data_IF_436048584575
#
_entry.id   IF_436048584575
#
_cell.length_a   1.000
_cell.length_b   1.000
_cell.length_c   1.000
_cell.angle_alpha   90.00
_cell.angle_beta   90.00
_cell.angle_gamma   90.00
#
_symmetry.space_group_name_H-M   'P 1'
#
loop_
_entity.id
_entity.type
_entity.pdbx_description
1 polymer ?
#
# COMPACT_ATOMS: atom_id res chain seq x y z
N UNK A 1 5.36 -40.81 -17.09
CA UNK A 1 4.51 -39.16 -17.18
C UNK A 1 4.40 -39.27 -15.62
N UNK A 2 3.68 -39.66 -15.16
CA UNK A 2 3.44 -39.27 -13.70
C UNK A 2 4.37 -38.78 -12.72
N UNK A 3 5.70 -39.19 -12.41
CA UNK A 3 6.57 -39.17 -11.93
C UNK A 3 7.19 -37.94 -12.26
N UNK A 4 7.06 -37.62 -13.64
CA UNK A 4 8.20 -36.38 -14.24
C UNK A 4 6.87 -35.25 -13.60
N UNK A 5 5.54 -35.40 -13.80
CA UNK A 5 4.62 -34.31 -13.48
C UNK A 5 4.69 -34.13 -12.20
N UNK A 6 4.70 -35.02 -10.81
CA UNK A 6 4.69 -34.81 -9.59
C UNK A 6 6.15 -33.89 -9.13
N UNK A 7 7.29 -34.32 -9.96
CA UNK A 7 8.84 -33.97 -9.89
C UNK A 7 8.61 -32.58 -10.47
N UNK A 8 8.05 -31.68 -11.48
CA UNK A 8 7.94 -30.81 -12.05
C UNK A 8 6.89 -29.83 -10.95
N UNK A 9 5.78 -30.24 -10.05
CA UNK A 9 5.08 -29.60 -9.53
C UNK A 9 5.98 -29.44 -7.96
N UNK A 10 6.59 -30.25 -7.62
CA UNK A 10 7.11 -30.33 -6.86
C UNK A 10 8.80 -28.75 -6.73
N UNK A 11 9.34 -28.97 -8.12
CA UNK A 11 10.07 -28.55 -8.18
C UNK A 11 10.19 -26.93 -8.80
N UNK A 12 9.05 -26.41 -9.62
CA UNK A 12 8.56 -25.66 -9.68
C UNK A 12 7.45 -24.78 -8.69
N UNK A 13 6.61 -25.69 -7.75
CA UNK A 13 5.72 -24.96 -6.96
C UNK A 13 6.52 -24.96 -5.51
N UNK A 14 7.61 -25.78 -5.33
CA UNK A 14 8.35 -25.91 -4.25
C UNK A 14 9.30 -24.56 -4.00
N UNK A 15 9.93 -24.11 -5.54
CA UNK A 15 10.84 -22.98 -5.92
C UNK A 15 9.76 -21.50 -5.72
N UNK A 16 8.33 -21.59 -6.28
CA UNK A 16 7.70 -20.79 -5.66
C UNK A 16 7.52 -20.44 -4.72
N UNK A 17 7.38 -21.66 -3.77
CA UNK A 17 6.71 -21.24 -2.39
C UNK A 17 8.20 -20.68 -1.69
N UNK A 18 9.45 -21.34 -2.12
CA UNK A 18 10.77 -20.32 -1.02
C UNK A 18 10.92 -19.30 -1.79
N UNK A 19 11.28 -18.79 -2.82
CA UNK A 19 10.87 -17.73 -2.71
C UNK A 19 9.82 -16.53 -2.56
N UNK A 20 8.58 -17.07 -2.69
CA UNK A 20 7.52 -15.95 -2.06
C UNK A 20 6.58 -16.15 -0.92
N UNK A 21 7.76 -17.31 -0.63
CA UNK A 21 7.24 -17.12 1.11
C UNK A 21 8.26 -17.31 2.28
N UNK A 22 9.65 -18.07 1.92
CA UNK A 22 10.59 -17.78 2.87
C UNK A 22 11.54 -17.07 2.09
N UNK A 23 11.59 -16.76 1.78
CA UNK A 23 12.71 -15.89 0.59
C UNK A 23 12.34 -14.17 0.97
N UNK A 24 11.07 -13.86 0.92
CA UNK A 24 10.22 -12.67 1.19
C UNK A 24 10.93 -11.65 2.31
N UNK A 25 11.23 -10.79 2.33
CA UNK A 25 11.34 -10.15 3.44
C UNK A 25 9.69 -10.18 4.11
N UNK A 26 10.02 -9.63 5.38
CA UNK A 26 8.77 -9.75 6.40
C UNK A 26 7.89 -8.44 5.43
N UNK A 27 7.06 -8.54 5.46
CA UNK A 27 5.70 -7.30 4.44
C UNK A 27 5.95 -6.67 5.61
N UNK A 28 6.32 -6.47 6.74
CA UNK A 28 5.96 -5.55 7.74
C UNK A 28 4.04 -5.43 8.54
N UNK A 29 4.08 -4.08 9.01
CA UNK A 29 2.78 -3.87 9.63
C UNK A 29 2.24 -2.39 8.91
N UNK A 30 0.70 -2.51 8.54
CA UNK A 30 -0.01 -1.62 7.80
C UNK A 30 -1.00 -0.58 8.41
N UNK A 31 -0.27 0.61 8.61
CA UNK A 31 -1.55 1.31 9.44
C UNK A 31 -2.74 2.24 8.41
N UNK A 32 -3.55 2.08 8.58
CA UNK A 32 -4.49 2.49 7.46
C UNK A 32 -5.79 3.79 7.85
N UNK A 33 -5.95 4.96 7.40
CA UNK A 33 -6.79 6.03 7.55
C UNK A 33 -7.63 6.19 6.82
N UNK A 34 -8.64 5.92 6.95
CA UNK A 34 -9.77 6.41 5.96
C UNK A 34 -10.48 7.67 6.03
N UNK A 35 -10.77 8.34 4.80
CA UNK A 35 -10.91 10.14 4.67
C UNK A 35 -12.48 10.33 3.74
N UNK A 36 -13.15 11.02 4.01
CA UNK A 36 -14.25 11.79 3.42
C UNK A 36 -13.66 12.59 2.72
N UNK A 37 -13.93 12.51 1.72
CA UNK A 37 -13.22 14.16 0.90
C UNK A 37 -15.23 14.44 0.14
N UNK A 38 -15.15 15.74 0.18
CA UNK A 38 -16.01 16.53 -0.32
C UNK A 38 -15.42 17.32 -1.67
N UNK A 39 -16.05 17.42 -3.06
CA UNK A 39 -15.60 18.01 -3.93
C UNK A 39 -16.48 18.70 -4.24
N UNK A 40 -15.89 19.93 -4.98
CA UNK A 40 -16.69 21.09 -5.77
C UNK A 40 -17.69 20.68 -7.16
N UNK A 41 -18.19 20.99 -6.93
CA UNK A 41 -19.19 20.76 -8.37
C UNK A 41 -18.75 21.28 -9.62
N UNK A 42 -18.66 20.71 -10.35
CA UNK A 42 -18.02 20.36 -11.88
C UNK A 42 -18.49 21.08 -12.39
N UNK A 43 -18.45 22.60 -12.97
CA UNK A 43 -18.87 23.23 -13.52
C UNK A 43 -19.04 23.54 -15.22
N UNK A 44 -18.50 22.37 -16.10
CA UNK A 44 -18.57 21.85 -17.12
C UNK A 44 -19.04 19.99 -17.40
N UNK A 45 -19.55 19.40 -16.30
CA UNK A 45 -19.97 18.48 -16.23
C UNK A 45 -21.07 18.32 -15.71
N UNK A 46 -22.02 17.74 -15.65
CA UNK A 46 -22.73 17.13 -14.68
C UNK A 46 -22.29 16.29 -13.31
N UNK A 47 -22.69 16.90 -12.03
CA UNK A 47 -22.15 16.23 -10.99
C UNK A 47 -20.41 17.14 -10.28
N UNK A 48 -20.23 16.24 -9.04
CA UNK A 48 -19.02 17.00 -8.48
C UNK A 48 -17.83 16.52 -9.25
N UNK A 49 -16.65 16.64 -9.19
CA UNK A 49 -14.94 16.51 -9.79
C UNK A 49 -15.28 15.34 -8.37
N UNK A 50 -13.84 14.65 -9.11
CA UNK A 50 -13.49 13.41 -8.02
C UNK A 50 -12.02 13.15 -8.95
N UNK A 51 -11.36 12.57 -8.03
CA UNK A 51 -9.66 11.78 -8.34
C UNK A 51 -10.13 10.58 -8.29
N UNK A 52 -9.49 9.95 -8.81
CA UNK A 52 -9.35 8.32 -9.21
C UNK A 52 -8.09 7.83 -8.44
N UNK A 53 -8.37 6.47 -8.02
CA UNK A 53 -7.62 5.84 -7.71
C UNK A 53 -5.68 6.02 -8.39
N UNK A 54 -5.60 5.80 -9.21
CA UNK A 54 -4.57 5.79 -9.87
C UNK A 54 -3.86 7.58 -9.62
N UNK A 55 -4.75 8.57 -9.67
CA UNK A 55 -4.20 9.84 -9.72
C UNK A 55 -4.37 10.35 -7.81
N UNK A 56 -5.05 9.87 -6.78
CA UNK A 56 -4.81 9.39 -5.42
C UNK A 56 -3.50 8.64 -4.85
N UNK A 57 -2.96 7.70 -5.21
CA UNK A 57 -1.75 6.88 -5.46
C UNK A 57 -0.44 7.98 -5.87
N UNK A 58 -0.93 8.81 -6.32
CA UNK A 58 0.44 9.22 -7.81
C UNK A 58 0.81 10.80 -6.64
N UNK A 59 -0.42 10.91 -6.41
CA UNK A 59 -0.39 12.27 -5.41
C UNK A 59 0.51 12.03 -3.50
N UNK A 60 -0.13 10.99 -3.43
CA UNK A 60 0.87 10.76 -2.20
C UNK A 60 2.32 10.61 -2.01
N UNK A 61 2.81 10.49 -3.63
CA UNK A 61 3.97 10.56 -3.64
C UNK A 61 4.59 11.62 -4.38
N UNK A 62 3.88 12.40 -4.28
CA UNK A 62 4.18 14.39 -5.01
C UNK A 62 5.40 14.60 -3.87
N UNK A 63 6.38 15.50 -4.79
CA UNK A 63 7.46 16.25 -3.09
C UNK A 63 6.91 17.02 -2.89
N UNK A 64 5.36 17.70 -3.16
CA UNK A 64 4.99 18.77 -2.11
C UNK A 64 3.94 18.23 -0.34
N UNK A 65 3.24 16.66 -1.16
CA UNK A 65 3.08 15.87 -0.33
C UNK A 65 3.98 15.31 0.84
N UNK A 66 5.39 14.77 0.64
CA UNK A 66 6.23 14.50 1.00
C UNK A 66 7.06 15.00 1.95
N UNK A 67 6.88 16.71 1.52
CA UNK A 67 7.64 17.58 2.35
C UNK A 67 6.42 17.96 3.54
N UNK A 68 5.52 18.11 3.26
CA UNK A 68 4.22 18.14 4.53
C UNK A 68 4.24 16.90 5.48
N UNK A 69 4.06 15.13 5.11
CA UNK A 69 4.30 14.41 5.54
C UNK A 69 5.69 14.50 6.61
N UNK A 70 7.29 14.94 6.22
CA UNK A 70 8.43 14.86 7.09
C UNK A 70 8.65 16.69 7.58
N UNK A 71 7.58 17.58 7.61
CA UNK A 71 7.15 18.29 8.28
C UNK A 71 6.33 18.02 9.43
N UNK A 72 5.48 17.14 9.79
CA UNK A 72 4.64 16.61 10.52
C UNK A 72 5.15 15.82 11.70
N UNK A 73 6.29 15.07 10.54
CA UNK A 73 7.12 14.20 11.52
C UNK A 73 7.98 14.92 12.41
N UNK A 74 8.20 15.64 11.74
CA UNK A 74 9.31 16.23 12.49
C UNK A 74 9.13 16.99 13.63
N UNK A 75 8.10 17.78 13.19
CA UNK A 75 6.71 18.35 14.51
C UNK A 75 7.00 17.16 15.60
N UNK A 76 6.45 16.23 14.93
CA UNK A 76 6.07 14.89 16.40
C UNK A 76 7.32 14.66 17.16
N UNK A 77 8.90 14.11 16.44
CA UNK A 77 9.78 14.01 16.88
C UNK A 77 10.22 15.46 17.94
N UNK A 78 10.11 16.37 17.41
CA UNK A 78 10.28 17.78 18.39
C UNK A 78 9.46 17.78 19.46
N UNK A 79 8.23 16.89 19.42
CA UNK A 79 7.41 17.11 20.37
C UNK A 79 7.40 15.68 21.82
N UNK A 80 8.35 15.30 21.30
CA UNK A 80 9.10 14.13 21.96
C UNK A 80 8.94 12.72 21.49
N UNK A 81 7.84 12.65 20.36
CA UNK A 81 7.37 11.08 19.72
C UNK A 81 8.67 10.30 19.28
N UNK A 82 9.11 9.60 20.20
CA UNK A 82 10.41 9.09 18.93
C UNK A 82 10.77 8.13 18.24
N UNK A 83 8.97 7.38 18.09
CA UNK A 83 8.87 6.41 16.49
C UNK A 83 8.78 7.60 15.45
N UNK A 84 8.22 8.68 15.69
CA UNK A 84 8.18 10.02 14.17
C UNK A 84 9.68 10.08 13.92
N UNK A 85 10.62 10.09 15.06
CA UNK A 85 11.95 10.66 14.65
C UNK A 85 12.69 9.15 14.10
N UNK A 86 12.29 8.29 14.34
CA UNK A 86 12.65 6.57 13.73
C UNK A 86 12.38 6.81 12.15
N UNK A 87 10.97 7.02 12.01
CA UNK A 87 10.22 6.87 9.98
C UNK A 87 11.41 8.22 9.66
N UNK A 88 11.58 9.32 10.86
CA UNK A 88 12.74 9.85 9.71
C UNK A 88 13.70 9.47 9.41
N UNK A 89 14.16 8.75 10.46
CA UNK A 89 15.73 8.12 10.09
C UNK A 89 15.90 7.07 8.77
N UNK A 90 14.68 7.06 8.30
CA UNK A 90 14.72 6.13 7.17
C UNK A 90 14.92 6.59 5.82
N UNK A 91 14.96 8.15 5.53
CA UNK A 91 14.93 8.84 4.72
C UNK A 91 13.49 9.14 3.55
N UNK A 92 13.35 9.79 2.97
CA UNK A 92 12.66 10.20 2.00
C UNK A 92 11.96 8.86 0.72
N UNK A 93 12.84 8.70 0.72
CA UNK A 93 12.46 7.25 -0.28
C UNK A 93 12.19 6.21 0.29
N UNK A 94 12.67 5.74 1.28
CA UNK A 94 11.85 4.93 2.40
C UNK A 94 10.37 5.35 2.19
N UNK A 95 10.05 6.29 3.38
CA UNK A 95 8.96 7.23 3.70
C UNK A 95 7.84 6.89 2.23
N UNK A 96 8.24 7.69 0.94
CA UNK A 96 7.57 7.51 -0.39
C UNK A 96 7.05 5.87 -0.42
N UNK A 97 8.49 4.84 -0.34
CA UNK A 97 8.07 3.32 -0.90
C UNK A 97 7.07 2.98 0.28
N UNK A 98 6.80 3.39 1.64
CA UNK A 98 5.95 2.99 2.43
C UNK A 98 4.20 3.28 2.02
N UNK A 99 4.34 4.56 1.62
CA UNK A 99 2.73 5.01 1.60
C UNK A 99 2.03 4.08 -0.02
N UNK A 100 0.85 3.94 0.38
CA UNK A 100 -0.09 4.00 -1.06
C UNK A 100 -1.69 4.45 -0.84
N UNK A 101 -2.14 4.66 -1.62
CA UNK A 101 -3.20 5.21 -1.47
C UNK A 101 -4.59 4.48 -2.52
N UNK A 102 -5.74 4.13 -1.69
CA UNK A 102 -6.66 3.31 -2.66
C UNK A 102 -8.18 3.86 -2.87
N UNK A 103 -8.90 3.43 -3.04
CA UNK A 103 -10.09 4.10 -3.65
C UNK A 103 -10.99 2.68 -3.09
N UNK A 104 -11.41 1.84 -2.06
CA UNK A 104 -11.98 0.57 -1.97
C UNK A 104 -13.45 0.59 -2.98
N UNK A 105 -14.72 1.45 -2.53
CA UNK A 105 -15.96 1.55 -2.62
C UNK A 105 -16.81 2.47 -3.54
N UNK A 106 -15.92 4.19 -2.97
CA UNK A 106 -16.53 5.50 -3.29
C UNK A 106 -15.41 6.61 -3.77
N UNK A 107 -15.67 6.95 -4.51
CA UNK A 107 -14.75 8.39 -5.26
C UNK A 107 -14.34 9.33 -4.25
N UNK A 108 -15.23 9.47 -3.17
CA UNK A 108 -15.16 10.55 -2.10
C UNK A 108 -14.32 9.56 -0.61
N UNK A 109 -14.49 8.14 -0.71
CA UNK A 109 -13.65 7.95 0.21
C UNK A 109 -12.26 6.99 -0.12
N UNK A 110 -11.34 7.57 0.23
CA UNK A 110 -9.73 7.15 -0.15
C UNK A 110 -9.74 6.92 0.98
N UNK A 111 -8.55 5.77 1.05
CA UNK A 111 -8.27 5.15 2.26
C UNK A 111 -6.42 5.20 2.06
N UNK A 112 -5.40 5.91 2.91
CA UNK A 112 -3.87 5.73 2.88
C UNK A 112 -3.73 4.63 3.73
N UNK A 113 -2.63 3.96 3.00
CA UNK A 113 -1.82 3.10 3.95
C UNK A 113 -0.44 3.16 4.23
N UNK A 114 -0.08 3.22 5.52
CA UNK A 114 1.77 3.08 5.74
C UNK A 114 1.77 2.10 6.07
N UNK A 115 2.82 1.54 5.73
CA UNK A 115 3.58 -0.21 5.65
C UNK A 115 5.13 -0.11 6.20
N UNK A 116 5.43 0.19 7.61
CA UNK A 116 6.60 -0.06 8.00
C UNK A 116 6.71 -1.85 8.81
N UNK A 117 8.13 -1.81 8.70
CA UNK A 117 8.51 -2.78 9.74
C UNK A 117 7.60 -3.18 10.84
N UNK A 118 7.81 -2.08 11.59
CA UNK A 118 7.55 -1.64 12.90
C UNK A 118 6.19 -1.41 13.42
N UNK A 119 5.30 -2.00 13.96
CA UNK A 119 3.61 -1.54 14.31
C UNK A 119 3.41 0.23 14.41
N UNK A 120 4.22 0.70 15.52
CA UNK A 120 4.56 1.91 15.90
C UNK A 120 4.90 3.15 15.05
N UNK A 121 5.92 2.73 13.71
CA UNK A 121 6.20 3.29 12.87
C UNK A 121 5.03 3.44 11.80
N UNK A 122 4.40 2.50 11.53
CA UNK A 122 3.16 2.70 10.73
C UNK A 122 2.53 3.34 11.59
N UNK A 123 1.76 3.50 12.23
CA UNK A 123 1.21 4.41 13.09
C UNK A 123 1.60 5.83 12.94
N UNK A 124 2.72 6.06 13.72
CA UNK A 124 3.38 7.48 13.08
C UNK A 124 3.52 7.95 12.13
N UNK A 125 3.91 7.21 11.21
CA UNK A 125 3.90 7.97 9.56
C UNK A 125 2.23 7.76 9.06
N UNK A 126 1.48 6.88 9.24
CA UNK A 126 0.10 7.50 9.00
C UNK A 126 -0.84 8.84 9.86
N UNK A 127 -0.34 9.05 10.96
CA UNK A 127 -0.31 10.22 11.66
C UNK A 127 -0.19 11.22 11.08
N UNK A 128 1.18 11.48 10.47
CA UNK A 128 1.69 12.38 9.70
C UNK A 128 1.08 12.38 8.48
N UNK A 129 0.57 11.21 7.76
CA UNK A 129 -0.29 11.56 6.74
C UNK A 129 -1.41 11.72 6.56
N UNK A 130 -2.20 11.66 8.12
CA UNK A 130 -3.43 12.22 8.25
C UNK A 130 -2.95 14.05 8.28
N UNK A 131 -2.83 14.40 9.00
CA UNK A 131 -2.13 16.13 9.39
C UNK A 131 -2.19 16.73 7.89
N UNK A 132 -1.03 16.06 6.74
CA UNK A 132 -0.54 16.47 5.79
C UNK A 132 -1.69 16.43 4.90
N UNK A 133 -3.26 14.99 4.90
CA UNK A 133 -4.05 15.11 3.67
C UNK A 133 -5.21 16.28 4.33
N UNK A 134 -5.42 16.47 5.17
CA UNK A 134 -6.41 17.36 6.16
C UNK A 134 -5.95 18.85 6.26
N UNK A 135 -4.39 19.29 6.74
CA UNK A 135 -4.33 20.42 6.71
C UNK A 135 -4.15 21.58 5.00
N UNK A 136 -3.18 20.52 4.59
CA UNK A 136 -2.48 20.98 3.34
C UNK A 136 -3.03 20.66 2.34
N UNK A 137 -3.43 19.12 1.80
CA UNK A 137 -3.43 18.73 0.46
C UNK A 137 -4.97 19.03 0.48
N UNK A 138 -6.12 19.29 1.10
CA UNK A 138 -7.08 19.81 0.91
C UNK A 138 -7.52 21.13 0.53
N UNK A 139 -6.26 21.93 0.64
CA UNK A 139 -5.85 23.03 0.36
C UNK A 139 -5.24 23.23 -1.11
N UNK A 140 -4.67 22.39 -1.40
CA UNK A 140 -3.63 22.47 -2.49
C UNK A 140 -3.97 21.92 -3.81
N UNK A 141 -5.39 20.97 -3.55
CA UNK A 141 -5.88 19.97 -4.87
C UNK A 141 -7.22 21.51 -5.30
N UNK A 142 -7.18 22.19 -6.49
CA UNK A 142 -8.47 23.25 -6.57
C UNK A 142 -9.65 22.31 -6.75
N UNK A 143 -10.10 20.89 -6.93
CA UNK A 143 -11.32 20.48 -7.16
C UNK A 143 -11.53 19.91 -5.55
N UNK A 144 -11.28 19.93 -4.75
CA UNK A 144 -11.29 19.27 -3.37
C UNK A 144 -12.20 20.54 -2.69
N UNK A 145 -12.83 20.66 -1.54
CA UNK A 145 -13.51 21.44 -0.97
C UNK A 145 -13.53 21.37 0.34
N UNK A 146 -12.98 20.48 1.02
CA UNK A 146 -12.76 19.21 2.49
C UNK A 146 -12.10 17.89 2.49
N UNK A 147 -11.03 17.75 3.05
CA UNK A 147 -11.13 16.59 3.33
C UNK A 147 -10.87 15.93 5.53
N UNK A 148 -11.94 15.24 5.57
CA UNK A 148 -12.10 14.90 6.92
C UNK A 148 -11.81 13.19 6.87
N UNK A 149 -11.09 13.08 8.13
CA UNK A 149 -10.56 11.67 8.78
C UNK A 149 -12.08 11.28 9.35
N UNK A 150 -12.59 10.29 8.65
CA UNK A 150 -13.25 9.40 9.06
C UNK A 150 -13.51 7.79 10.07
N UNK A 151 -12.11 7.55 9.87
CA UNK A 151 -11.23 6.17 10.62
C UNK A 151 -9.55 6.66 10.57
N UNK A 152 -9.05 6.56 11.92
CA UNK A 152 -7.73 7.11 12.43
C UNK A 152 -6.82 6.10 12.78
N UNK A 153 -5.68 5.63 12.04
CA UNK A 153 -4.67 4.68 12.04
C UNK A 153 -4.17 4.79 13.60
N UNK A 154 -5.18 4.42 14.59
CA UNK A 154 -4.74 4.06 15.86
C UNK A 154 -4.10 2.49 15.58
N UNK A 155 -4.07 1.51 15.10
CA UNK A 155 -3.13 0.42 15.17
C UNK A 155 -2.41 0.01 13.44
N UNK A 156 -1.88 -0.89 13.66
CA UNK A 156 -1.34 -1.63 12.31
C UNK A 156 -1.54 -3.11 12.25
N UNK A 157 -2.22 -3.58 11.54
CA UNK A 157 -1.88 -4.91 11.15
C UNK A 157 -1.12 -5.65 10.61
N UNK A 158 -0.51 -6.59 10.80
CA UNK A 158 0.57 -7.29 9.94
C UNK A 158 0.18 -7.61 8.65
N UNK A 159 1.02 -6.98 7.41
CA UNK A 159 0.38 -7.61 6.26
C UNK A 159 0.61 -8.99 6.06
N UNK A 160 -0.67 -9.64 5.57
CA UNK A 160 -0.54 -10.76 4.90
C UNK A 160 -0.15 -10.86 3.55
N UNK A 161 0.66 -11.45 2.90
CA UNK A 161 1.22 -11.42 1.69
C UNK A 161 0.35 -12.49 0.94
N UNK A 162 -0.32 -11.86 -0.18
CA UNK A 162 -1.40 -12.48 -1.77
C UNK A 162 -0.08 -13.54 -1.80
N UNK A 163 0.17 -14.11 -1.17
CA UNK A 163 0.75 -15.94 -1.86
C UNK A 163 -0.22 -16.74 -2.46
N UNK A 164 -0.56 -16.81 -4.00
CA UNK A 164 -1.30 -17.37 -4.76
C UNK A 164 -0.11 -18.56 -4.50
N UNK A 165 -0.20 -19.43 -3.81
CA UNK A 165 1.24 -21.04 -3.67
C UNK A 165 -0.13 -22.01 -4.58
N UNK A 166 -1.13 -21.89 -4.11
CA UNK A 166 -1.95 -22.89 -4.47
C UNK A 166 -2.23 -22.87 -6.42
N UNK A 167 -2.19 -21.71 -6.73
CA UNK A 167 -2.15 -21.48 -8.05
C UNK A 167 -1.38 -21.71 -9.08
N UNK A 168 -0.68 -21.18 -8.40
CA UNK A 168 1.10 -21.50 -9.00
C UNK A 168 1.49 -23.14 -8.72
N UNK A 169 1.17 -23.98 -7.81
CA UNK A 169 1.35 -25.05 -7.66
C UNK A 169 0.92 -26.18 -8.86
N UNK A 170 -0.62 -25.64 -9.22
CA UNK A 170 -1.31 -26.48 -10.07
C UNK A 170 -1.08 -25.62 -11.61
N UNK A 171 -0.62 -24.67 -11.38
CA UNK A 171 -0.16 -24.35 -12.90
C UNK A 171 1.20 -25.07 -13.56
N UNK A 172 2.38 -25.23 -12.28
CA UNK A 172 3.53 -25.65 -12.39
C UNK A 172 3.04 -27.36 -12.84
N UNK A 173 1.99 -27.99 -11.82
CA UNK A 173 1.43 -28.93 -12.47
C UNK A 173 1.44 -29.92 -14.09
N UNK A 174 0.17 -28.70 -14.20
CA UNK A 174 -0.36 -28.86 -15.98
C UNK A 174 0.67 -28.17 -16.58
N UNK A 175 1.85 -27.41 -16.43
CA UNK A 175 2.77 -27.68 -17.48
C UNK A 175 3.90 -28.63 -17.28
N UNK A 176 3.74 -29.26 -16.58
CA UNK A 176 4.80 -30.49 -16.30
C UNK A 176 4.45 -31.82 -17.31
N UNK A 177 2.56 -31.85 -17.19
CA UNK A 177 2.28 -32.73 -17.62
C UNK A 177 2.42 -32.73 -19.03
N UNK A 178 1.95 -31.03 -19.42
CA UNK A 178 2.24 -31.22 -20.79
C UNK A 178 3.66 -31.25 -21.34
N UNK A 179 4.57 -31.10 -20.99
CA UNK A 179 5.97 -31.27 -21.14
C UNK A 179 6.16 -32.65 -21.23
N UNK A 180 5.83 -33.71 -20.52
CA UNK A 180 5.47 -35.05 -20.11
C UNK A 180 5.12 -35.83 -21.23
N UNK A 181 3.92 -35.28 -21.84
CA UNK A 181 3.22 -36.05 -22.92
C UNK A 181 3.48 -35.52 -24.04
N UNK A 182 4.53 -34.36 -24.46
CA UNK A 182 5.35 -34.39 -25.51
C UNK A 182 6.76 -34.86 -25.67
N UNK A 183 7.22 -35.25 -24.68
CA UNK A 183 8.21 -35.96 -24.47
C UNK A 183 8.39 -37.34 -24.64
N UNK A 184 6.60 -38.17 -24.42
CA UNK A 184 6.48 -39.58 -24.72
C UNK A 184 5.81 -40.10 -25.81
N UNK A 185 5.29 -38.47 -26.81
CA UNK A 185 4.82 -38.77 -27.76
C UNK A 185 5.46 -38.59 -29.14
#
# INVERSE_FOLDING_TARGET
ILAVTVLGAVLFGGGYYVKNVLLQPDPGYAASSTYKVEYFENPNAAGAYYINEATWNSLVHTGEFLDGVETHLQEAADGGETKAAEVLALGRESISNALSATLPSDFSIPVTKATLQEPAESVALAAAVEETMCNEFAETIAEIRLIKVLDHANQAEAVVPDVRTLRAVILAAVVSLFLSVMVFL
#
